data_IF_689930996612
#
_entry.id   IF_689930996612
#
_cell.length_a   1.000
_cell.length_b   1.000
_cell.length_c   1.000
_cell.angle_alpha   90.00
_cell.angle_beta   90.00
_cell.angle_gamma   90.00
#
_symmetry.space_group_name_H-M   'P 1'
#
loop_
_entity.id
_entity.type
_entity.pdbx_description
1 polymer ?
#
# COMPACT_ATOMS: atom_id res chain seq x y z
N UNK A 1 -18.43 3.44 -16.24
CA UNK A 1 -19.75 2.71 -15.50
C UNK A 1 -20.68 3.76 -16.29
N UNK A 2 -21.37 3.74 -17.17
CA UNK A 2 -22.55 4.26 -18.48
C UNK A 2 -23.88 3.58 -17.90
N UNK A 3 -24.86 4.66 -17.37
CA UNK A 3 -26.16 4.91 -17.72
C UNK A 3 -26.70 4.62 -19.01
N UNK A 4 -27.49 3.40 -19.53
CA UNK A 4 -28.34 3.27 -20.53
C UNK A 4 -29.80 3.38 -20.19
N UNK A 5 -30.86 4.71 -20.71
CA UNK A 5 -32.46 4.57 -19.93
C UNK A 5 -32.65 4.23 -21.45
N UNK A 6 -33.37 2.52 -21.11
CA UNK A 6 -34.42 2.03 -22.25
C UNK A 6 -35.93 2.25 -22.54
N UNK A 7 -36.50 2.58 -23.34
CA UNK A 7 -37.51 3.58 -23.53
C UNK A 7 -38.64 2.14 -23.59
N UNK A 8 -40.19 2.79 -23.15
CA UNK A 8 -40.40 3.75 -23.41
C UNK A 8 -40.25 4.38 -21.77
N UNK A 9 -39.91 5.59 -21.78
CA UNK A 9 -39.91 6.77 -20.60
C UNK A 9 -40.99 7.29 -20.71
N UNK A 10 -42.14 7.54 -20.15
CA UNK A 10 -43.14 8.48 -20.22
C UNK A 10 -42.99 9.41 -19.83
N UNK A 11 -41.71 9.84 -19.08
CA UNK A 11 -41.00 11.50 -19.06
C UNK A 11 -39.88 11.42 -19.16
N UNK A 12 -39.65 12.95 -19.96
CA UNK A 12 -38.75 13.45 -20.59
C UNK A 12 -37.75 13.81 -19.77
N UNK A 13 -37.28 12.47 -19.03
CA UNK A 13 -35.90 12.97 -17.90
C UNK A 13 -35.14 11.67 -18.42
N UNK A 14 -33.94 11.72 -18.83
CA UNK A 14 -32.89 10.52 -18.58
C UNK A 14 -32.28 10.41 -17.24
N UNK A 15 -32.39 9.86 -16.82
CA UNK A 15 -31.81 9.58 -15.17
C UNK A 15 -30.31 9.75 -14.89
N UNK A 16 -29.74 10.57 -14.65
CA UNK A 16 -28.12 10.62 -14.56
C UNK A 16 -28.01 9.57 -13.51
N UNK A 17 -26.07 9.38 -13.85
CA UNK A 17 -25.62 8.14 -12.16
C UNK A 17 -25.75 9.26 -11.08
N UNK A 18 -26.23 10.21 -11.15
CA UNK A 18 -25.92 10.67 -9.89
C UNK A 18 -27.20 10.71 -9.08
N UNK A 19 -28.39 11.10 -10.44
CA UNK A 19 -30.26 10.76 -9.73
C UNK A 19 -30.13 9.93 -9.22
N UNK A 20 -29.37 8.35 -10.20
CA UNK A 20 -29.76 7.17 -9.72
C UNK A 20 -28.87 6.72 -8.29
N UNK A 21 -28.09 7.18 -8.12
CA UNK A 21 -27.08 7.26 -6.91
C UNK A 21 -26.28 6.43 -7.45
N UNK A 22 -25.38 5.90 -8.29
CA UNK A 22 -24.48 4.91 -8.41
C UNK A 22 -22.92 5.11 -8.40
N UNK A 23 -22.83 4.08 -7.74
CA UNK A 23 -21.16 4.54 -7.50
C UNK A 23 -19.78 4.35 -8.76
N UNK A 24 -19.96 5.21 -9.02
CA UNK A 24 -18.96 5.78 -10.12
C UNK A 24 -16.94 5.27 -9.73
N UNK A 25 -16.75 5.19 -8.11
CA UNK A 25 -15.59 4.73 -8.13
C UNK A 25 -15.37 3.38 -8.68
N UNK A 26 -14.00 2.95 -8.49
CA UNK A 26 -13.78 1.22 -9.18
C UNK A 26 -14.43 0.71 -7.41
N UNK A 27 -15.17 -0.52 -7.88
CA UNK A 27 -15.45 -1.62 -6.35
C UNK A 27 -14.23 -2.51 -6.58
N UNK A 28 -13.63 -2.92 -5.60
CA UNK A 28 -13.09 -4.34 -4.98
C UNK A 28 -14.03 -5.33 -5.22
N UNK A 29 -14.28 -6.43 -5.80
CA UNK A 29 -15.02 -7.32 -5.68
C UNK A 29 -14.13 -8.67 -4.35
N UNK A 30 -15.04 -8.87 -3.41
CA UNK A 30 -14.86 -9.11 -2.05
C UNK A 30 -15.84 -10.37 -1.21
N UNK A 31 -15.65 -11.29 -0.67
CA UNK A 31 -16.52 -12.32 -0.14
C UNK A 31 -17.78 -11.16 0.78
N UNK A 32 -17.55 -9.80 0.60
CA UNK A 32 -18.57 -9.47 1.34
C UNK A 32 -19.69 -8.16 0.42
N UNK A 33 -20.49 -8.04 0.61
CA UNK A 33 -21.78 -7.21 -0.08
C UNK A 33 -21.39 -5.73 -0.41
N UNK A 34 -21.09 -5.49 -1.09
CA UNK A 34 -21.06 -3.59 -1.89
C UNK A 34 -21.77 -3.39 -2.04
N UNK A 35 -22.01 -2.10 -1.51
CA UNK A 35 -23.37 -1.27 -2.45
C UNK A 35 -23.12 -0.84 -3.83
N UNK A 36 -23.41 -0.93 -4.97
CA UNK A 36 -23.16 -0.32 -6.07
C UNK A 36 -24.26 0.87 -6.30
N UNK A 37 -25.57 0.72 -5.76
CA UNK A 37 -26.39 1.60 -5.61
C UNK A 37 -27.15 2.01 -4.46
N UNK A 38 -26.05 2.68 -3.02
CA UNK A 38 -26.40 3.00 -1.63
C UNK A 38 -27.66 3.34 -1.43
N UNK A 39 -28.02 4.57 -1.81
CA UNK A 39 -28.84 5.51 -2.25
C UNK A 39 -29.58 6.19 -3.62
N UNK A 40 -30.56 5.43 -3.89
CA UNK A 40 -31.29 6.33 -5.25
C UNK A 40 -32.55 7.15 -4.80
N UNK A 41 -32.28 8.55 -5.24
CA UNK A 41 -33.54 9.27 -5.20
C UNK A 41 -34.61 9.07 -6.25
N UNK A 42 -33.90 8.19 -7.00
CA UNK A 42 -34.70 7.80 -8.68
C UNK A 42 -35.60 6.90 -8.32
N UNK A 43 -37.05 7.31 -8.34
CA UNK A 43 -38.27 6.60 -8.38
C UNK A 43 -38.37 5.29 -9.50
N UNK A 44 -38.76 4.13 -9.18
CA UNK A 44 -39.18 3.57 -10.44
C UNK A 44 -40.78 3.32 -10.09
N UNK A 45 -41.43 4.04 -11.20
CA UNK A 45 -42.78 4.08 -10.90
C UNK A 45 -43.65 2.37 -11.38
N UNK A 46 -44.42 2.26 -10.53
CA UNK A 46 -44.74 1.07 -11.27
C UNK A 46 -46.16 0.73 -11.91
N UNK A 47 -46.71 1.71 -12.37
CA UNK A 47 -47.31 1.95 -12.94
C UNK A 47 -46.94 2.15 -15.08
N UNK A 48 -47.00 0.79 -15.35
CA UNK A 48 -46.04 0.92 -16.97
C UNK A 48 -44.53 0.04 -16.61
N UNK A 49 -44.03 -0.47 -18.19
CA UNK A 49 -43.16 -1.34 -18.12
C UNK A 49 -42.11 0.10 -18.36
N UNK A 50 -40.96 0.02 -16.95
CA UNK A 50 -39.19 0.93 -16.69
C UNK A 50 -38.79 -0.55 -17.02
N UNK A 51 -37.20 0.22 -17.95
CA UNK A 51 -36.27 -0.94 -17.68
C UNK A 51 -35.29 0.19 -17.60
N UNK A 52 -34.47 0.51 -16.20
CA UNK A 52 -33.36 1.13 -16.37
C UNK A 52 -32.16 -0.52 -16.29
N UNK A 53 -31.32 0.24 -17.36
CA UNK A 53 -29.78 -0.88 -17.77
C UNK A 53 -28.39 0.14 -17.00
N UNK A 54 -27.72 -0.29 -15.95
CA UNK A 54 -26.58 -0.28 -15.31
C UNK A 54 -25.69 -0.89 -16.28
N UNK A 55 -24.65 0.15 -16.36
CA UNK A 55 -23.57 -0.96 -17.17
C UNK A 55 -22.14 -0.95 -16.44
N UNK A 56 -21.38 -1.63 -16.11
CA UNK A 56 -20.31 -1.57 -14.94
C UNK A 56 -19.37 -2.43 -15.83
N UNK A 57 -18.01 -2.04 -16.31
CA UNK A 57 -16.86 -2.57 -16.69
C UNK A 57 -16.44 -2.59 -15.81
N UNK A 58 -15.62 -4.73 -15.70
CA UNK A 58 -15.48 -5.17 -14.86
C UNK A 58 -13.78 -5.57 -14.92
N UNK A 59 -12.55 -4.81 -14.75
CA UNK A 59 -11.62 -5.14 -14.88
C UNK A 59 -10.30 -5.74 -13.84
N UNK A 60 -9.57 -6.89 -14.50
CA UNK A 60 -8.41 -7.42 -13.66
C UNK A 60 -7.40 -6.54 -13.35
N UNK A 61 -6.81 -6.54 -12.52
CA UNK A 61 -5.38 -5.61 -12.28
C UNK A 61 -4.26 -6.52 -13.03
N UNK A 62 -3.80 -6.21 -13.94
CA UNK A 62 -2.42 -6.40 -14.32
C UNK A 62 -1.54 -7.01 -13.27
N UNK A 63 -0.67 -7.44 -13.32
CA UNK A 63 0.35 -8.07 -12.34
C UNK A 63 1.46 -9.54 -12.66
N UNK A 64 2.44 -9.04 -11.52
CA UNK A 64 3.73 -10.60 -11.59
C UNK A 64 2.74 -11.77 -11.77
N UNK A 65 1.36 -11.50 -10.13
CA UNK A 65 0.47 -13.00 -9.73
C UNK A 65 0.44 -13.54 -10.98
N UNK A 66 0.51 -13.23 -12.38
CA UNK A 66 0.02 -13.68 -13.48
C UNK A 66 0.51 -14.53 -14.54
N UNK A 67 1.69 -14.47 -14.29
CA UNK A 67 3.14 -14.85 -14.67
C UNK A 67 3.00 -16.68 -14.05
N UNK A 68 2.46 -16.49 -13.06
CA UNK A 68 3.62 -17.94 -12.45
C UNK A 68 2.13 -19.09 -13.32
N UNK A 69 1.10 -18.45 -14.16
CA UNK A 69 0.26 -19.74 -14.97
C UNK A 69 1.13 -20.29 -16.00
N UNK A 70 1.06 -21.12 -16.05
CA UNK A 70 2.02 -22.24 -17.00
C UNK A 70 1.37 -22.52 -18.30
N UNK A 71 -0.46 -22.66 -18.00
CA UNK A 71 -1.80 -22.94 -19.01
C UNK A 71 -2.77 -22.19 -18.42
N UNK A 72 -3.24 -22.70 -19.24
CA UNK A 72 -4.57 -21.96 -19.96
C UNK A 72 -5.48 -21.71 -18.49
N UNK A 73 -5.85 -21.20 -17.57
CA UNK A 73 -6.94 -20.88 -16.29
C UNK A 73 -8.08 -20.13 -16.79
N UNK A 74 -8.73 -20.87 -16.81
CA UNK A 74 -10.81 -20.78 -16.58
C UNK A 74 -10.78 -19.80 -14.98
N UNK A 75 -11.11 -18.65 -14.52
CA UNK A 75 -11.89 -18.40 -13.33
C UNK A 75 -13.17 -18.21 -13.47
N UNK A 76 -14.34 -19.00 -12.86
CA UNK A 76 -15.45 -18.65 -13.19
C UNK A 76 -15.81 -17.63 -11.60
N UNK A 77 -16.29 -16.57 -12.04
CA UNK A 77 -16.88 -15.21 -11.33
C UNK A 77 -18.41 -15.91 -11.02
N UNK A 78 -18.84 -15.98 -9.60
CA UNK A 78 -20.04 -15.86 -9.10
C UNK A 78 -20.71 -14.84 -8.48
N UNK A 79 -21.27 -14.10 -9.32
CA UNK A 79 -22.01 -12.99 -8.37
C UNK A 79 -23.45 -12.59 -7.83
N UNK A 80 -23.81 -12.72 -6.82
CA UNK A 80 -25.51 -12.22 -6.77
C UNK A 80 -25.88 -11.12 -6.53
N UNK A 81 -26.30 -10.37 -7.64
CA UNK A 81 -27.17 -8.80 -7.52
C UNK A 81 -28.19 -8.99 -7.27
N UNK A 82 -28.35 -7.94 -5.51
CA UNK A 82 -29.40 -8.17 -5.23
C UNK A 82 -29.90 -6.77 -4.93
N UNK A 83 -31.34 -6.39 -4.83
CA UNK A 83 -32.29 -5.21 -4.98
C UNK A 83 -32.83 -5.24 -3.62
N UNK A 84 -33.01 -3.98 -3.14
CA UNK A 84 -33.49 -3.87 -1.88
C UNK A 84 -34.03 -3.00 -1.79
N UNK A 85 -35.08 -2.59 -1.32
CA UNK A 85 -36.01 -1.31 -0.70
C UNK A 85 -35.07 -0.51 0.24
N UNK A 86 -35.87 0.66 0.85
CA UNK A 86 -35.34 1.52 1.49
C UNK A 86 -34.91 1.11 2.97
N UNK A 87 -35.71 0.17 3.67
CA UNK A 87 -36.06 -0.75 4.68
C UNK A 87 -34.62 -1.54 4.62
N UNK A 88 -34.07 -1.94 3.43
CA UNK A 88 -33.17 -3.30 3.70
C UNK A 88 -33.64 -4.41 3.32
N UNK A 89 -35.23 -4.55 3.22
CA UNK A 89 -35.72 -5.97 2.40
C UNK A 89 -35.32 -6.31 1.29
N UNK A 90 -35.10 -7.57 0.94
CA UNK A 90 -34.71 -7.79 -0.48
C UNK A 90 -36.12 -7.97 -1.32
N UNK A 91 -36.12 -7.29 -2.20
CA UNK A 91 -37.16 -7.08 -3.18
C UNK A 91 -36.68 -8.37 -4.39
N UNK A 92 -35.39 -8.52 -4.65
CA UNK A 92 -35.34 -9.35 -5.65
C UNK A 92 -33.78 -9.73 -5.71
N UNK A 93 -33.23 -10.89 -6.32
CA UNK A 93 -32.09 -11.26 -6.31
C UNK A 93 -31.74 -12.03 -7.77
N UNK A 94 -30.73 -12.14 -8.35
CA UNK A 94 -30.10 -12.57 -9.46
C UNK A 94 -28.74 -13.51 -9.57
N UNK A 95 -28.11 -13.95 -9.61
CA UNK A 95 -26.77 -14.56 -9.79
C UNK A 95 -26.46 -14.18 -11.41
N UNK A 96 -25.33 -13.36 -11.28
CA UNK A 96 -24.45 -13.55 -12.66
C UNK A 96 -23.25 -13.79 -12.95
N UNK A 97 -23.43 -14.81 -13.56
CA UNK A 97 -21.61 -16.06 -13.41
C UNK A 97 -21.43 -15.21 -15.13
N UNK A 98 -19.64 -15.02 -15.09
CA UNK A 98 -18.87 -15.10 -16.00
C UNK A 98 -17.58 -15.97 -16.08
N UNK A 99 -16.88 -16.10 -16.70
CA UNK A 99 -15.70 -16.76 -16.89
C UNK A 99 -14.29 -15.44 -17.52
N UNK A 100 -13.62 -15.65 -17.00
CA UNK A 100 -12.44 -14.80 -16.83
C UNK A 100 -11.18 -15.93 -17.23
N UNK A 101 -10.34 -16.04 -18.42
CA UNK A 101 -9.56 -17.11 -18.83
C UNK A 101 -8.61 -16.15 -18.90
N UNK A 102 -7.16 -16.60 -18.34
CA UNK A 102 -6.21 -16.00 -18.32
C UNK A 102 -4.79 -17.15 -19.25
N UNK A 103 -4.39 -15.78 -20.32
CA UNK A 103 -3.52 -16.73 -21.35
C UNK A 103 -1.68 -16.45 -21.40
N UNK A 104 -1.17 -17.37 -20.99
CA UNK A 104 0.12 -17.14 -20.08
C UNK A 104 0.82 -16.54 -21.43
N UNK A 105 0.65 -16.87 -22.71
CA UNK A 105 1.00 -16.39 -24.19
C UNK A 105 1.06 -15.12 -24.44
N UNK A 106 -0.17 -14.32 -23.96
CA UNK A 106 -1.07 -13.07 -24.31
C UNK A 106 -0.51 -11.72 -23.09
N UNK A 107 0.12 -12.58 -22.28
CA UNK A 107 0.38 -11.14 -21.21
C UNK A 107 2.03 -11.09 -21.84
N UNK A 108 1.18 -9.81 -21.68
CA UNK A 108 2.46 -8.79 -21.98
C UNK A 108 3.76 -8.89 -21.10
N UNK A 109 5.18 -8.64 -21.43
CA UNK A 109 6.29 -8.81 -20.61
C UNK A 109 6.16 -7.66 -19.39
N UNK A 110 5.79 -8.30 -17.94
CA UNK A 110 5.67 -7.30 -17.42
C UNK A 110 7.17 -6.79 -16.91
N UNK A 111 6.54 -5.07 -16.90
CA UNK A 111 7.57 -4.40 -16.91
C UNK A 111 7.61 -4.21 -15.36
N UNK A 112 9.10 -3.97 -14.87
CA UNK A 112 9.00 -4.17 -13.56
C UNK A 112 8.78 -3.14 -13.13
N UNK A 113 7.73 -3.01 -12.30
CA UNK A 113 6.86 -2.04 -11.04
C UNK A 113 7.05 -2.58 -10.04
N UNK A 114 7.90 -1.14 -9.44
CA UNK A 114 8.28 -1.78 -7.88
C UNK A 114 8.94 0.04 -7.05
N UNK A 115 8.10 -0.13 -5.95
CA UNK A 115 8.17 1.37 -5.18
C UNK A 115 8.22 0.91 -3.63
N UNK A 116 9.32 2.13 -3.24
CA UNK A 116 9.14 2.08 -1.88
C UNK A 116 8.10 3.49 -1.11
N UNK A 117 7.55 3.50 -0.10
CA UNK A 117 6.71 4.44 0.59
C UNK A 117 6.90 4.60 1.94
N UNK A 118 7.51 5.82 2.61
CA UNK A 118 7.29 5.30 3.85
C UNK A 118 6.24 6.38 4.61
N UNK A 119 5.86 5.71 6.09
CA UNK A 119 5.11 6.83 6.77
C UNK A 119 5.45 8.68 7.13
N UNK A 120 4.70 8.84 7.14
CA UNK A 120 5.04 10.65 7.05
C UNK A 120 6.04 10.61 8.60
N UNK A 121 5.13 9.95 9.77
CA UNK A 121 5.75 9.62 11.05
C UNK A 121 7.23 9.08 11.13
N UNK A 122 7.60 8.16 10.40
CA UNK A 122 8.94 7.65 10.39
C UNK A 122 9.73 8.55 9.49
N UNK A 123 9.87 9.84 8.84
CA UNK A 123 10.64 10.54 8.16
C UNK A 123 11.68 11.59 9.02
N UNK A 124 11.49 11.62 10.27
CA UNK A 124 11.81 11.83 11.37
C UNK A 124 12.32 11.04 12.70
N UNK A 125 13.55 11.44 12.74
CA UNK A 125 14.13 10.26 13.65
C UNK A 125 14.87 11.07 14.64
N UNK A 126 14.06 11.06 15.85
CA UNK A 126 15.02 11.77 17.29
C UNK A 126 15.11 10.35 18.00
N UNK A 127 16.62 10.69 18.28
CA UNK A 127 17.32 10.15 19.52
C UNK A 127 17.95 11.24 20.42
N UNK A 128 17.57 10.87 21.49
CA UNK A 128 17.38 11.74 22.92
C UNK A 128 18.34 11.61 23.56
N UNK A 129 19.54 12.01 24.06
CA UNK A 129 20.20 11.45 25.43
C UNK A 129 20.24 12.67 26.44
N UNK A 130 19.47 12.23 27.53
CA UNK A 130 18.72 13.15 28.39
C UNK A 130 19.20 12.90 29.72
N UNK A 131 19.79 12.04 29.97
CA UNK A 131 20.57 11.20 31.27
C UNK A 131 21.61 10.26 31.07
N UNK A 132 22.44 10.19 32.28
CA UNK A 132 23.64 9.15 32.29
C UNK A 132 23.13 7.92 32.06
N UNK A 133 21.79 7.70 32.46
CA UNK A 133 21.78 6.52 32.10
C UNK A 133 21.15 5.93 30.28
N UNK A 134 21.08 7.10 29.59
CA UNK A 134 21.32 6.69 28.32
C UNK A 134 22.18 7.12 28.15
N UNK A 135 23.50 7.15 28.45
CA UNK A 135 24.97 7.07 27.77
C UNK A 135 24.97 5.62 28.19
N UNK A 136 24.82 5.32 29.38
CA UNK A 136 25.39 4.24 29.66
C UNK A 136 24.32 2.33 29.10
N UNK A 137 23.29 2.63 28.60
CA UNK A 137 22.35 2.14 27.72
C UNK A 137 21.86 2.13 26.26
N UNK A 138 22.55 3.21 25.71
CA UNK A 138 21.94 3.53 25.00
C UNK A 138 20.46 4.32 24.51
N UNK A 139 19.88 4.55 23.26
CA UNK A 139 18.64 4.84 23.16
C UNK A 139 18.31 4.62 21.79
N UNK A 140 17.00 4.42 21.81
CA UNK A 140 16.35 3.64 20.77
C UNK A 140 15.03 4.26 20.22
N UNK A 141 14.47 4.15 19.23
CA UNK A 141 13.16 4.67 18.40
C UNK A 141 12.69 3.72 17.61
N UNK A 142 11.21 3.20 17.56
CA UNK A 142 11.20 2.30 16.93
C UNK A 142 9.58 3.12 16.21
N UNK A 143 9.67 2.75 14.59
CA UNK A 143 8.45 2.91 14.21
C UNK A 143 7.65 1.59 13.56
N UNK A 144 6.57 1.30 13.70
CA UNK A 144 5.24 0.14 13.43
C UNK A 144 5.52 1.05 11.74
N UNK A 145 5.07 -0.13 10.59
CA UNK A 145 5.00 0.37 9.24
C UNK A 145 5.59 1.42 9.00
N UNK A 146 6.95 1.19 9.48
CA UNK A 146 7.47 2.68 8.67
C UNK A 146 7.96 3.16 7.41
N UNK A 147 7.91 1.94 6.19
CA UNK A 147 7.88 1.73 5.18
C UNK A 147 6.37 0.94 4.45
N UNK A 148 6.29 1.13 3.11
CA UNK A 148 5.55 0.00 2.60
C UNK A 148 6.10 -0.13 1.24
N UNK A 149 6.79 -1.71 0.71
CA UNK A 149 7.34 -1.70 -0.79
C UNK A 149 6.23 -2.04 -1.42
N UNK A 150 6.26 -2.06 -2.96
CA UNK A 150 5.36 -2.46 -3.97
C UNK A 150 6.66 -3.31 -5.13
N UNK A 151 6.23 -4.92 -5.09
CA UNK A 151 7.23 -5.07 -6.55
C UNK A 151 6.32 -6.23 -7.31
N UNK A 152 6.97 -6.43 -8.42
CA UNK A 152 6.36 -7.34 -9.21
C UNK A 152 7.37 -8.47 -9.82
N UNK A 153 8.01 -7.54 -9.05
CA UNK A 153 9.84 -8.46 -9.45
C UNK A 153 10.73 -8.62 -8.13
N UNK A 154 11.35 -9.60 -7.87
CA UNK A 154 12.45 -10.11 -6.95
C UNK A 154 13.73 -8.54 -6.58
N UNK A 155 13.47 -8.08 -5.45
CA UNK A 155 14.24 -6.76 -4.70
C UNK A 155 14.64 -6.64 -3.57
N UNK A 156 15.91 -5.52 -3.51
CA UNK A 156 16.35 -5.62 -2.33
C UNK A 156 16.20 -4.22 -2.23
N UNK A 157 16.05 -3.91 -0.80
CA UNK A 157 16.14 -2.25 0.08
C UNK A 157 17.43 -1.88 0.84
N UNK A 158 17.65 -1.25 0.05
CA UNK A 158 19.37 -0.45 0.43
C UNK A 158 19.25 0.81 0.94
N UNK A 159 20.16 1.34 2.31
CA UNK A 159 19.98 2.24 2.73
C UNK A 159 21.59 2.83 2.51
N UNK A 160 22.06 4.51 2.71
CA UNK A 160 22.78 5.04 2.79
C UNK A 160 22.63 6.13 3.94
N UNK A 161 23.60 6.55 4.53
CA UNK A 161 22.99 8.40 4.62
C UNK A 161 24.25 9.09 3.54
N UNK A 162 23.55 9.99 3.71
CA UNK A 162 24.36 11.49 3.00
C UNK A 162 25.69 11.92 3.06
N UNK A 163 26.61 11.52 4.61
CA UNK A 163 27.96 11.94 4.83
C UNK A 163 28.03 10.72 5.88
N UNK A 164 29.00 10.95 5.91
CA UNK A 164 30.03 10.21 7.08
C UNK A 164 29.31 9.83 8.77
N UNK A 165 29.34 11.38 8.25
CA UNK A 165 29.36 12.27 9.72
C UNK A 165 27.67 12.80 9.98
N UNK A 166 26.66 13.09 11.12
CA UNK A 166 26.27 13.72 11.89
C UNK A 166 26.93 15.34 12.17
N UNK A 167 26.30 16.52 11.49
CA UNK A 167 26.84 17.39 11.81
C UNK A 167 25.99 18.26 12.57
N UNK A 168 26.14 19.11 13.92
CA UNK A 168 25.94 19.99 13.95
C UNK A 168 25.63 21.70 13.94
N UNK A 169 24.78 22.44 14.17
CA UNK A 169 24.99 24.07 13.97
C UNK A 169 26.29 24.73 14.16
N UNK A 170 26.83 24.40 15.02
CA UNK A 170 28.50 24.70 14.93
C UNK A 170 29.56 23.88 14.56
N UNK A 171 28.75 22.89 13.70
CA UNK A 171 30.04 21.96 12.74
C UNK A 171 30.58 21.23 13.30
N UNK A 172 30.30 20.82 14.83
CA UNK A 172 30.69 19.74 15.64
C UNK A 172 30.34 18.34 14.60
N UNK A 173 31.13 17.04 14.08
CA UNK A 173 30.96 16.05 13.76
C UNK A 173 30.99 15.10 15.10
N UNK A 174 29.80 13.76 14.37
CA UNK A 174 28.94 12.63 15.15
C UNK A 174 29.27 11.81 13.99
N UNK A 175 30.07 10.97 13.82
CA UNK A 175 29.61 9.49 13.18
C UNK A 175 28.59 8.90 12.99
N UNK A 176 28.16 9.01 11.52
CA UNK A 176 26.92 8.37 11.71
C UNK A 176 27.03 6.66 12.18
N UNK A 177 27.77 5.94 11.99
CA UNK A 177 27.95 4.53 12.38
C UNK A 177 28.16 4.42 13.81
N UNK A 178 27.39 5.30 14.79
CA UNK A 178 27.29 5.52 15.97
C UNK A 178 25.57 4.76 15.92
N UNK A 179 25.32 5.33 15.18
CA UNK A 179 23.76 4.50 14.92
C UNK A 179 23.45 3.43 14.11
N UNK A 180 22.38 2.77 14.68
CA UNK A 180 22.25 1.19 14.40
C UNK A 180 20.88 1.18 13.35
N UNK A 181 20.53 0.64 12.92
CA UNK A 181 19.21 0.33 12.09
C UNK A 181 18.92 -1.25 11.73
N UNK A 182 17.88 -1.57 12.78
CA UNK A 182 17.01 -2.96 12.58
C UNK A 182 15.61 -2.63 11.93
N UNK A 183 15.49 -3.51 10.69
CA UNK A 183 14.68 -3.79 9.57
C UNK A 183 14.17 -5.13 10.35
N UNK A 184 12.66 -4.78 10.26
CA UNK A 184 11.82 -6.35 10.63
C UNK A 184 10.59 -6.44 9.55
N UNK A 185 9.58 -7.56 8.94
CA UNK A 185 8.66 -7.68 8.58
C UNK A 185 7.68 -7.46 9.51
N UNK A 186 6.72 -6.34 9.59
CA UNK A 186 5.60 -6.14 10.06
C UNK A 186 4.35 -7.39 10.35
N UNK A 187 4.62 -7.84 9.55
CA UNK A 187 3.76 -9.48 9.62
C UNK A 187 4.17 -10.58 10.11
N UNK A 188 5.40 -10.91 9.74
CA UNK A 188 5.96 -11.83 10.38
C UNK A 188 7.03 -11.98 11.50
N UNK A 189 7.28 -10.12 12.05
CA UNK A 189 8.07 -9.77 13.17
C UNK A 189 9.30 -10.71 13.04
N UNK A 190 9.60 -11.08 11.90
CA UNK A 190 10.91 -11.64 11.85
C UNK A 190 12.25 -10.53 11.29
N UNK A 191 13.03 -10.53 12.31
CA UNK A 191 14.23 -9.49 11.03
C UNK A 191 14.97 -9.88 9.77
N UNK A 192 14.70 -8.46 9.57
CA UNK A 192 15.40 -8.61 7.70
C UNK A 192 16.70 -8.71 8.16
N UNK A 193 17.58 -7.44 8.79
CA UNK A 193 18.65 -7.01 8.52
C UNK A 193 19.04 -6.25 9.97
N UNK A 194 20.33 -5.67 10.57
CA UNK A 194 20.50 -4.91 11.25
C UNK A 194 22.02 -4.14 10.67
N UNK A 195 21.87 -2.69 10.82
CA UNK A 195 23.63 -2.30 9.98
C UNK A 195 24.01 -1.36 11.11
N UNK A 196 25.06 -0.99 11.42
CA UNK A 196 25.47 0.39 11.03
C UNK A 196 25.22 1.43 10.23
N UNK A 197 24.63 2.31 10.65
CA UNK A 197 24.51 3.41 9.33
C UNK A 197 26.43 3.75 9.06
N UNK A 198 25.85 4.11 7.77
CA UNK A 198 27.27 4.36 6.95
C UNK A 198 26.87 5.31 5.61
N UNK A 199 27.46 5.69 4.79
CA UNK A 199 27.69 6.38 4.14
C UNK A 199 27.84 6.00 2.82
N UNK A 200 28.43 4.58 2.49
CA UNK A 200 28.16 3.44 1.50
C UNK A 200 26.62 2.60 1.79
N UNK A 201 26.21 2.17 0.45
CA UNK A 201 25.10 1.51 -0.05
C UNK A 201 24.88 0.16 0.96
N UNK A 202 24.05 -0.39 1.62
CA UNK A 202 24.21 -1.57 2.69
C UNK A 202 22.40 -1.55 2.00
N UNK A 203 22.32 -3.30 2.40
CA UNK A 203 21.43 -3.98 2.14
C UNK A 203 20.52 -4.05 3.59
N UNK A 204 19.28 -3.64 3.19
CA UNK A 204 18.68 -3.81 4.79
C UNK A 204 17.13 -4.94 4.74
N UNK A 205 17.32 -5.50 3.15
CA UNK A 205 15.93 -6.25 3.35
C UNK A 205 16.08 -6.78 1.94
N UNK A 206 15.97 -8.16 1.16
CA UNK A 206 16.02 -8.60 0.04
C UNK A 206 14.08 -9.49 0.12
N UNK A 207 13.43 -8.94 -0.90
CA UNK A 207 12.03 -9.91 -0.79
C UNK A 207 12.19 -10.24 -2.18
N UNK A 208 11.36 -11.52 -2.10
CA UNK A 208 10.67 -11.60 -3.95
C UNK A 208 9.00 -10.80 -4.32
N UNK A 209 9.14 -10.89 -5.23
CA UNK A 209 7.61 -10.48 -6.28
C UNK A 209 6.54 -10.73 -5.06
N UNK A 210 5.57 -10.04 -4.81
CA UNK A 210 4.44 -9.98 -4.12
C UNK A 210 3.38 -9.05 -5.03
N UNK A 211 2.13 -9.27 -4.84
CA UNK A 211 1.33 -8.18 -4.83
C UNK A 211 0.58 -7.75 -3.67
N UNK A 212 0.37 -5.91 -3.90
CA UNK A 212 0.13 -5.13 -2.79
C UNK A 212 1.24 -4.50 -2.36
N UNK A 213 1.32 -3.93 -1.06
CA UNK A 213 2.08 -3.25 -0.24
C UNK A 213 2.70 -4.52 0.65
N UNK A 214 3.79 -4.48 1.15
CA UNK A 214 4.32 -5.13 2.15
C UNK A 214 5.18 -3.99 3.09
N UNK A 215 4.70 -4.42 4.31
CA UNK A 215 4.73 -3.57 5.32
C UNK A 215 6.14 -3.78 6.45
N UNK A 216 7.05 -2.67 6.39
CA UNK A 216 8.31 -2.88 7.44
C UNK A 216 8.20 -1.92 8.72
N UNK A 217 8.84 -2.74 9.83
CA UNK A 217 9.02 -2.28 11.15
C UNK A 217 10.60 -1.34 11.00
N UNK A 218 11.10 -0.57 11.59
CA UNK A 218 12.59 0.19 11.87
C UNK A 218 12.65 0.66 13.15
N UNK A 219 13.33 0.04 13.73
CA UNK A 219 14.42 0.68 14.83
C UNK A 219 15.56 1.28 14.58
N UNK A 220 15.65 2.55 15.27
CA UNK A 220 16.78 3.13 15.20
C UNK A 220 17.54 3.00 16.49
N UNK A 221 18.58 2.90 16.55
CA UNK A 221 19.37 2.78 17.98
C UNK A 221 20.80 2.82 18.05
N UNK A 222 21.01 3.48 19.28
CA UNK A 222 22.83 3.85 19.41
C UNK A 222 22.86 2.48 20.56
N UNK A 223 24.55 2.32 20.46
CA UNK A 223 24.70 0.58 21.40
C UNK A 223 25.19 1.45 22.87
N UNK A 224 24.51 0.88 24.08
CA UNK A 224 25.28 0.48 25.21
C UNK A 224 26.68 2.00 25.45
N UNK A 225 27.21 2.63 25.92
CA UNK A 225 28.33 2.52 26.59
C UNK A 225 29.22 3.12 25.62
N UNK A 226 28.62 3.44 24.10
CA UNK A 226 29.46 3.80 22.93
C UNK A 226 29.83 4.93 22.75
N UNK A 227 31.05 5.01 23.34
CA UNK A 227 32.43 6.22 23.29
C UNK A 227 32.09 7.70 22.59
N UNK A 228 31.55 7.31 21.25
CA UNK A 228 31.37 8.47 20.31
C UNK A 228 30.60 9.21 20.60
N UNK A 229 29.72 8.93 21.63
CA UNK A 229 28.93 9.86 22.53
C UNK A 229 29.55 11.20 24.21
N UNK A 230 30.29 10.32 24.28
CA UNK A 230 31.22 10.78 25.00
C UNK A 230 31.44 11.98 24.79
N UNK A 231 32.00 13.05 25.69
CA UNK A 231 32.71 14.54 25.38
C UNK A 231 32.16 15.49 24.09
N UNK A 232 30.70 14.78 23.84
CA UNK A 232 30.20 15.66 22.65
C UNK A 232 29.28 17.22 23.06
N UNK A 233 29.54 17.52 22.14
CA UNK A 233 28.69 19.16 22.65
C UNK A 233 27.19 18.47 23.08
N UNK A 234 26.66 19.17 24.18
CA UNK A 234 25.03 19.22 23.97
C UNK A 234 24.83 20.11 22.68
N UNK A 235 24.37 19.34 21.50
CA UNK A 235 23.86 20.11 20.49
C UNK A 235 22.98 18.48 20.10
N UNK A 236 22.33 19.48 18.92
CA UNK A 236 21.41 18.97 18.08
C UNK A 236 22.04 18.20 17.09
N UNK A 237 22.18 17.10 16.90
CA UNK A 237 23.72 16.53 15.26
C UNK A 237 22.51 15.92 13.98
N UNK A 238 22.38 16.47 13.20
CA UNK A 238 21.51 16.15 12.00
C UNK A 238 22.22 15.45 10.91
N UNK A 239 21.75 14.32 9.87
CA UNK A 239 22.03 13.73 8.92
C UNK A 239 20.99 13.01 8.15
N UNK A 240 21.12 12.80 6.63
CA UNK A 240 20.22 12.96 5.81
C UNK A 240 20.33 11.60 5.45
N UNK A 241 19.20 10.45 5.33
CA UNK A 241 19.15 8.58 5.42
C UNK A 241 18.68 8.83 3.54
N UNK A 242 19.25 8.51 2.83
CA UNK A 242 18.53 7.84 1.65
C UNK A 242 18.40 6.41 1.58
N UNK A 243 17.13 6.14 1.08
CA UNK A 243 16.73 4.47 0.74
C UNK A 243 15.90 3.87 -0.53
N UNK A 244 16.81 3.13 -1.30
CA UNK A 244 16.96 2.98 -2.76
C UNK A 244 16.28 1.72 -2.66
N UNK A 245 15.09 1.50 -3.55
CA UNK A 245 14.68 0.09 -3.93
C UNK A 245 14.84 -0.43 -5.20
N UNK A 246 15.53 -1.70 -5.67
CA UNK A 246 16.56 -1.98 -6.51
C UNK A 246 15.89 -3.62 -6.76
N UNK A 247 15.23 -3.48 -8.28
CA UNK A 247 14.87 -4.89 -8.78
C UNK A 247 16.21 -5.69 -9.22
N UNK A 248 15.65 -7.11 -8.98
CA UNK A 248 16.47 -8.10 -9.61
C UNK A 248 16.32 -8.84 -10.15
#
# INVERSE_FOLDING_TARGET
NSLEATTPAPKNITPTTQNVGVITTPIIFSFFNSNLVPNSSYSLETNGYFALTLKYDVQAEGGAYLTQYSSWNNYKVNLIIEIRNQRGDLMDSKPVYFDMQVHPDDLPPSTPSYGIQFDPNANNILLEFKTAGDYANGVSKSFTKAFATTSNTPYVVQVNALNNNLSSINNKLLPISSIKLSVKDNQTQMVMNTISLSNTQQTILSSTAHSGSKFFDTTYFTQAGDTNFFNKAYEQYSGTLIFSIIPQ
#
